data_IF_588345577051
#
_entry.id   IF_588345577051
#
_cell.length_a   1.000
_cell.length_b   1.000
_cell.length_c   1.000
_cell.angle_alpha   90.00
_cell.angle_beta   90.00
_cell.angle_gamma   90.00
#
_symmetry.space_group_name_H-M   'P 1'
#
loop_
_entity.id
_entity.type
_entity.pdbx_description
1 polymer ?
#
# COMPACT_ATOMS: atom_id res chain seq x y z
N UNK A 1 -1.34 -26.53 -3.52
CA UNK A 1 -0.61 -25.06 -3.35
C UNK A 1 -2.26 -23.57 -3.29
N UNK A 2 -1.97 -23.49 -1.75
CA UNK A 2 -2.73 -21.93 -1.73
C UNK A 2 -2.03 -20.90 -2.59
N UNK A 3 -3.19 -20.16 -3.19
CA UNK A 3 -2.39 -18.57 -3.60
C UNK A 3 -1.87 -17.81 -2.25
N UNK A 4 -1.03 -17.80 -1.60
CA UNK A 4 -0.80 -17.13 -0.96
C UNK A 4 -1.38 -15.87 -0.69
N UNK A 5 -2.50 -15.63 -0.47
CA UNK A 5 -3.12 -13.80 -0.91
C UNK A 5 -1.95 -13.43 -0.01
N UNK A 6 -1.32 -12.21 -0.02
CA UNK A 6 -0.34 -11.00 0.30
C UNK A 6 -0.89 -9.56 -0.07
N UNK A 7 -0.44 -8.61 0.42
CA UNK A 7 -0.29 -6.98 0.65
C UNK A 7 1.63 -7.34 -0.36
N UNK A 8 1.17 -5.98 -1.20
CA UNK A 8 2.35 -5.02 -1.71
C UNK A 8 1.87 -3.75 -1.87
N UNK A 9 3.16 -2.53 -1.69
CA UNK A 9 3.10 -1.36 -1.81
C UNK A 9 3.87 -0.79 -2.55
N UNK A 10 4.47 0.58 -2.78
CA UNK A 10 4.91 1.22 -3.11
C UNK A 10 4.52 2.82 -2.86
N UNK A 11 6.02 3.66 -2.44
CA UNK A 11 5.81 4.40 -2.03
C UNK A 11 6.78 5.35 -3.15
N UNK A 12 6.06 6.39 -3.62
CA UNK A 12 6.85 7.17 -5.01
C UNK A 12 7.31 8.98 -4.21
N UNK A 13 7.66 9.37 -4.29
CA UNK A 13 8.02 10.90 -4.11
C UNK A 13 8.05 11.54 -5.48
N UNK A 14 6.93 12.29 -6.29
CA UNK A 14 7.14 12.13 -7.55
C UNK A 14 7.30 11.52 -8.36
N UNK A 15 8.62 11.16 -9.55
CA UNK A 15 8.50 9.79 -10.40
C UNK A 15 9.34 9.15 -9.38
N UNK A 16 10.15 9.32 -8.44
CA UNK A 16 10.83 9.02 -7.70
C UNK A 16 10.75 7.70 -6.93
N UNK A 17 10.79 6.36 -6.71
CA UNK A 17 10.73 5.36 -5.41
C UNK A 17 11.34 5.47 -4.96
N UNK A 18 10.90 5.54 -3.86
CA UNK A 18 11.60 6.04 -2.17
C UNK A 18 11.13 4.79 -0.95
N UNK A 19 10.11 4.19 -0.98
CA UNK A 19 9.95 2.81 -0.61
C UNK A 19 9.26 1.78 -1.33
N UNK A 20 9.38 0.76 -0.31
CA UNK A 20 8.32 -0.19 -1.11
C UNK A 20 8.28 -1.15 0.15
N UNK A 21 7.04 -2.17 0.10
CA UNK A 21 6.83 -3.58 1.25
C UNK A 21 5.90 -3.75 0.95
N UNK A 22 6.10 -5.60 1.02
CA UNK A 22 5.17 -6.84 0.63
C UNK A 22 4.94 -7.67 1.85
N UNK A 23 3.80 -8.35 2.20
CA UNK A 23 3.71 -9.48 3.33
C UNK A 23 2.56 -10.70 2.71
N UNK A 24 3.11 -11.46 2.87
CA UNK A 24 1.36 -12.43 3.18
C UNK A 24 0.72 -12.25 4.07
N UNK A 25 -0.37 -12.66 3.54
CA UNK A 25 -1.67 -12.72 4.96
C UNK A 25 -2.24 -14.45 4.82
N UNK A 26 -2.09 -14.65 5.58
CA UNK A 26 -1.84 -16.30 6.28
C UNK A 26 -3.55 -16.13 6.15
N UNK A 27 -4.55 -15.70 6.11
CA UNK A 27 -6.05 -15.43 5.97
C UNK A 27 -6.40 -14.85 5.38
N UNK A 28 -6.21 -13.84 4.38
CA UNK A 28 -7.11 -12.72 3.78
C UNK A 28 -7.57 -13.31 2.48
N UNK A 29 -8.95 -12.79 2.42
CA UNK A 29 -9.57 -12.66 1.16
C UNK A 29 -8.66 -11.40 0.68
N UNK A 30 -8.46 -11.51 -0.79
CA UNK A 30 -7.99 -10.48 -1.92
C UNK A 30 -8.09 -8.88 -1.29
N UNK A 31 -9.51 -8.64 -1.28
CA UNK A 31 -10.06 -7.42 -0.81
C UNK A 31 -9.64 -6.83 0.18
N UNK A 32 -9.34 -7.85 1.49
CA UNK A 32 -8.66 -7.30 2.36
C UNK A 32 -7.45 -7.31 2.57
N UNK A 33 -6.77 -7.70 1.73
CA UNK A 33 -5.29 -7.53 1.09
C UNK A 33 -4.84 -6.25 0.61
N UNK A 34 -5.58 -5.72 -0.26
CA UNK A 34 -5.41 -4.52 -1.17
C UNK A 34 -5.64 -3.23 -0.05
N UNK A 35 -6.64 -3.27 0.92
CA UNK A 35 -7.12 -2.13 1.93
C UNK A 35 -5.71 -2.00 2.83
N UNK A 36 -5.37 -3.61 3.53
CA UNK A 36 -4.14 -3.93 4.51
C UNK A 36 -3.19 -3.35 3.82
N UNK A 37 -2.96 -3.53 2.33
CA UNK A 37 -1.97 -3.05 1.76
C UNK A 37 -1.35 -1.42 1.69
N UNK A 38 -2.51 -0.94 1.37
CA UNK A 38 -3.13 0.98 0.76
C UNK A 38 -2.98 1.42 2.16
N UNK A 39 -2.96 0.53 3.69
CA UNK A 39 -3.21 1.54 4.74
C UNK A 39 -1.53 1.35 4.96
N UNK A 40 -1.54 -0.06 4.85
CA UNK A 40 0.79 0.25 5.15
C UNK A 40 1.44 1.09 3.97
N UNK A 41 1.08 1.25 3.29
CA UNK A 41 1.37 2.02 2.32
C UNK A 41 1.62 3.40 2.81
N UNK A 42 0.68 3.89 2.98
CA UNK A 42 0.05 5.05 3.55
C UNK A 42 1.03 5.44 4.61
N UNK A 43 0.69 4.39 5.57
CA UNK A 43 2.11 4.76 6.58
C UNK A 43 3.01 4.79 6.57
N UNK A 44 3.37 4.33 5.54
CA UNK A 44 4.81 4.10 5.17
C UNK A 44 5.13 5.58 4.51
N UNK A 45 4.46 5.86 3.98
CA UNK A 45 4.58 7.38 3.10
C UNK A 45 4.49 8.38 4.20
N UNK A 46 3.74 8.56 4.91
CA UNK A 46 3.51 9.65 6.17
C UNK A 46 4.54 9.31 7.22
N UNK A 47 5.23 8.37 7.28
CA UNK A 47 6.55 8.03 8.11
C UNK A 47 7.53 8.93 7.52
N UNK A 48 7.54 9.16 5.92
CA UNK A 48 8.72 9.20 4.98
C UNK A 48 8.28 10.62 4.29
N UNK A 49 7.32 11.14 4.60
CA UNK A 49 6.83 12.55 4.07
C UNK A 49 7.64 13.86 4.64
N UNK A 50 7.64 14.90 4.84
CA UNK A 50 7.95 16.10 6.01
C UNK A 50 6.34 16.79 6.25
N UNK A 51 6.68 17.11 7.17
CA UNK A 51 5.36 17.56 7.85
C UNK A 51 4.71 18.82 6.73
N UNK A 52 5.55 19.49 5.80
CA UNK A 52 5.30 20.05 4.73
C UNK A 52 4.59 19.81 3.70
N UNK A 53 4.10 18.21 3.53
CA UNK A 53 3.59 17.49 2.37
C UNK A 53 2.42 17.94 3.16
N UNK A 54 0.94 18.32 2.23
CA UNK A 54 -0.56 18.27 2.59
C UNK A 54 -1.23 17.14 2.19
N UNK A 55 -0.63 16.82 0.52
CA UNK A 55 -1.27 15.59 -0.54
C UNK A 55 -0.67 14.69 -0.39
N UNK A 56 -1.54 13.50 -0.39
CA UNK A 56 -0.88 12.05 -0.42
C UNK A 56 -1.83 11.63 -1.69
N UNK A 57 -1.35 11.15 -3.01
CA UNK A 57 -2.22 10.30 -3.64
C UNK A 57 -2.18 9.14 -3.60
N UNK A 58 -3.26 8.17 -2.94
CA UNK A 58 -3.06 6.57 -2.83
C UNK A 58 -3.76 6.48 -4.23
N UNK A 59 -2.75 5.63 -5.08
CA UNK A 59 -2.89 4.58 -6.17
C UNK A 59 -3.99 2.90 -5.60
N UNK A 60 -4.71 3.02 -6.27
CA UNK A 60 -5.53 1.55 -5.89
C UNK A 60 -6.29 0.83 -7.42
N UNK A 61 -5.71 -0.42 -7.45
CA UNK A 61 -5.71 -0.93 -9.03
C UNK A 61 -7.21 -1.72 -8.84
N UNK A 62 -8.00 -1.83 -7.55
CA UNK A 62 -8.93 -2.63 -7.68
C UNK A 62 -9.89 -1.51 -7.05
N UNK A 63 -11.07 -1.33 -8.20
CA UNK A 63 -12.18 -0.50 -7.63
C UNK A 63 -13.16 -0.79 -6.43
N UNK A 64 -13.05 -2.14 -6.32
CA UNK A 64 -13.68 -2.65 -5.26
C UNK A 64 -13.91 -2.15 -4.29
N UNK A 65 -12.29 -1.79 -3.59
CA UNK A 65 -12.20 -1.24 -2.51
C UNK A 65 -12.39 0.01 -1.75
N UNK A 66 -13.09 0.60 -2.84
CA UNK A 66 -13.31 2.21 -2.59
C UNK A 66 -15.12 2.25 -2.25
#
# INVERSE_FOLDING_TARGET
KGAGIGFGYTVYKGTTLIYSGKRPLVNAEVFNAEIVGARAGLNAALVRTSPSIKNITICLDNTTVI
#
